data_IF_345668300769
#
_entry.id   IF_345668300769
#
_cell.length_a   1.000
_cell.length_b   1.000
_cell.length_c   1.000
_cell.angle_alpha   90.00
_cell.angle_beta   90.00
_cell.angle_gamma   90.00
#
_symmetry.space_group_name_H-M   'P 1'
#
loop_
_entity.id
_entity.type
_entity.pdbx_description
1 polymer ?
#
# COMPACT_ATOMS: atom_id res chain seq x y z
N UNK A 1 -4.73 -15.04 -5.02
CA UNK A 1 -3.48 -14.52 -5.57
C UNK A 1 -2.43 -13.51 -4.97
N UNK A 2 -1.59 -13.87 -4.41
CA UNK A 2 -0.21 -13.11 -3.46
C UNK A 2 0.85 -12.73 -4.77
N UNK A 3 0.88 -11.55 -5.40
CA UNK A 3 2.38 -11.11 -5.92
C UNK A 3 2.90 -9.65 -5.65
N UNK A 4 4.09 -10.38 -5.40
CA UNK A 4 4.72 -8.99 -4.87
C UNK A 4 6.09 -9.04 -5.87
N UNK A 5 6.79 -7.72 -6.21
CA UNK A 5 7.57 -7.18 -7.39
C UNK A 5 8.54 -5.98 -6.21
N UNK A 6 9.85 -6.47 -6.38
CA UNK A 6 10.83 -5.48 -6.49
C UNK A 6 11.20 -5.08 -7.54
N UNK A 7 10.90 -3.73 -7.72
CA UNK A 7 11.55 -2.63 -8.91
C UNK A 7 11.75 -1.28 -8.65
N UNK A 8 12.19 -0.99 -9.66
CA UNK A 8 11.81 0.87 -9.59
C UNK A 8 10.20 1.31 -10.22
N UNK A 9 10.19 2.44 -10.51
CA UNK A 9 9.36 3.36 -10.68
C UNK A 9 9.40 4.34 -10.91
N UNK A 10 9.20 5.03 -12.29
CA UNK A 10 9.18 6.42 -12.82
C UNK A 10 7.71 7.38 -12.51
N UNK A 11 8.07 8.62 -11.81
CA UNK A 11 6.91 9.59 -11.59
C UNK A 11 8.18 11.01 -12.46
N UNK A 12 7.32 11.74 -12.69
CA UNK A 12 7.85 12.75 -13.56
C UNK A 12 7.52 14.08 -12.20
N UNK A 13 8.52 14.42 -11.32
CA UNK A 13 8.70 15.27 -10.38
C UNK A 13 9.28 16.01 -10.25
N UNK A 14 8.33 17.77 -10.43
CA UNK A 14 8.94 19.08 -11.35
C UNK A 14 10.17 19.42 -10.23
N UNK A 15 9.82 19.06 -8.77
CA UNK A 15 11.08 19.27 -7.50
C UNK A 15 11.47 18.10 -6.88
N UNK A 16 13.23 18.06 -7.30
CA UNK A 16 13.20 16.76 -6.58
C UNK A 16 14.07 17.18 -4.79
N UNK A 17 14.02 15.75 -4.08
CA UNK A 17 14.49 16.28 -2.45
C UNK A 17 14.81 14.74 -2.59
N UNK A 18 15.97 14.48 -2.35
CA UNK A 18 16.68 12.91 -2.18
C UNK A 18 16.65 12.48 -1.42
N UNK A 19 16.26 10.91 -1.28
CA UNK A 19 15.02 9.93 -0.83
C UNK A 19 13.89 10.18 -1.08
N UNK A 20 12.91 11.01 -0.32
CA UNK A 20 12.03 11.49 -0.18
C UNK A 20 11.01 12.00 -1.61
N UNK A 21 11.70 12.26 -2.18
CA UNK A 21 11.17 12.48 -3.84
C UNK A 21 12.07 12.74 -4.94
N UNK A 22 11.76 11.53 -5.79
CA UNK A 22 12.58 11.79 -6.94
C UNK A 22 11.97 10.77 -8.35
N UNK A 23 12.73 11.29 -9.08
CA UNK A 23 11.92 11.17 -10.57
C UNK A 23 11.97 9.82 -10.81
N UNK A 24 12.70 9.01 -10.71
CA UNK A 24 12.63 7.21 -10.47
C UNK A 24 12.93 7.21 -9.08
N UNK A 25 12.42 6.26 -8.65
CA UNK A 25 12.46 5.63 -7.25
C UNK A 25 12.54 4.38 -6.86
N UNK A 26 13.09 3.18 -6.39
CA UNK A 26 12.75 1.85 -6.36
C UNK A 26 11.56 1.67 -4.84
N UNK A 27 10.98 0.98 -5.21
CA UNK A 27 9.91 0.36 -4.33
C UNK A 27 9.67 -1.22 -4.48
N UNK A 28 8.44 -1.66 -3.30
CA UNK A 28 8.19 -2.73 -3.34
C UNK A 28 7.00 -2.92 -3.13
N UNK A 29 6.13 -3.31 -4.35
CA UNK A 29 4.79 -3.13 -4.42
C UNK A 29 4.02 -4.69 -4.76
N UNK A 30 2.71 -4.87 -3.51
CA UNK A 30 2.33 -5.95 -4.26
C UNK A 30 0.65 -5.95 -4.28
N UNK A 31 0.53 -6.64 -5.14
CA UNK A 31 -0.86 -6.75 -5.55
C UNK A 31 -1.72 -8.45 -5.27
N UNK A 32 -2.93 -8.11 -5.00
CA UNK A 32 -3.65 -9.43 -4.27
C UNK A 32 -4.96 -9.85 -4.71
N UNK A 33 -5.63 -10.87 -5.07
CA UNK A 33 -6.72 -10.97 -4.74
C UNK A 33 -7.45 -12.21 -4.15
N UNK A 34 -8.55 -11.91 -4.24
CA UNK A 34 -8.95 -12.66 -2.93
C UNK A 34 -10.91 -13.02 -3.16
N UNK A 35 -11.01 -13.90 -2.24
CA UNK A 35 -12.34 -14.76 -2.97
C UNK A 35 -13.37 -13.78 -2.22
N UNK A 36 -13.04 -13.27 -1.04
CA UNK A 36 -14.16 -12.46 -0.04
C UNK A 36 -13.19 -11.34 0.77
N UNK A 37 -14.22 -10.07 0.90
CA UNK A 37 -13.95 -9.06 1.36
C UNK A 37 -13.30 -9.17 2.89
N UNK A 38 -13.42 -10.23 3.66
CA UNK A 38 -12.97 -10.58 4.91
C UNK A 38 -11.33 -10.71 4.49
N UNK A 39 -11.11 -11.49 3.84
CA UNK A 39 -9.52 -12.08 3.61
C UNK A 39 -8.74 -10.73 2.98
N UNK A 40 -9.32 -9.94 1.71
CA UNK A 40 -9.05 -9.21 1.56
C UNK A 40 -8.35 -8.12 2.37
N UNK A 41 -9.47 -7.32 3.48
CA UNK A 41 -9.25 -6.55 4.80
C UNK A 41 -8.13 -7.24 5.32
N UNK A 42 -7.99 -8.55 6.17
CA UNK A 42 -7.35 -9.06 6.78
C UNK A 42 -5.97 -9.17 5.86
N UNK A 43 -5.80 -9.42 4.91
CA UNK A 43 -4.18 -9.11 4.03
C UNK A 43 -3.82 -7.61 4.05
N UNK A 44 -4.61 -6.42 3.92
CA UNK A 44 -4.37 -5.74 4.02
C UNK A 44 -3.64 -4.93 5.58
N UNK A 45 -4.15 -5.40 6.51
CA UNK A 45 -3.63 -5.01 7.76
C UNK A 45 -2.50 -5.99 7.93
N UNK A 46 -2.65 -7.24 7.36
CA UNK A 46 -1.26 -8.05 7.87
C UNK A 46 0.08 -7.68 7.41
N UNK A 47 0.07 -6.72 6.09
CA UNK A 47 0.69 -5.80 5.22
C UNK A 47 1.17 -4.86 5.72
N UNK A 48 0.06 -3.90 6.36
CA UNK A 48 0.33 -2.69 7.71
C UNK A 48 1.23 -3.21 8.61
N UNK A 49 1.01 -3.81 9.25
CA UNK A 49 1.64 -4.62 10.34
C UNK A 49 3.24 -4.95 10.16
N UNK A 50 3.41 -5.45 9.14
CA UNK A 50 4.66 -5.96 8.50
C UNK A 50 5.74 -4.52 8.38
N UNK A 51 5.05 -4.17 7.87
CA UNK A 51 5.45 -2.39 7.64
C UNK A 51 5.59 -1.75 8.81
N UNK A 52 5.27 -1.74 9.99
CA UNK A 52 4.76 -0.86 11.31
C UNK A 52 6.16 -1.76 11.70
N UNK A 53 6.23 -3.25 12.17
CA UNK A 53 7.19 -4.05 12.13
C UNK A 53 8.90 -3.41 11.93
N UNK A 54 8.98 -3.54 10.45
CA UNK A 54 9.83 -2.99 9.67
C UNK A 54 10.57 -1.88 10.27
N UNK A 55 9.29 -1.04 10.38
CA UNK A 55 9.90 0.90 10.84
C UNK A 55 10.12 0.84 12.11
N UNK A 56 9.49 -0.37 13.23
CA UNK A 56 10.09 0.16 14.61
C UNK A 56 11.13 -0.88 14.67
N UNK A 57 11.27 -2.01 14.57
CA UNK A 57 12.61 -3.06 15.01
C UNK A 57 13.64 -2.55 13.59
N UNK A 58 13.84 -2.64 12.87
CA UNK A 58 14.48 -2.98 12.18
C UNK A 58 15.30 -1.52 11.96
N UNK A 59 14.28 -0.57 11.37
CA UNK A 59 14.83 0.91 11.24
C UNK A 59 14.77 1.95 12.22
N UNK A 60 14.28 1.43 13.26
CA UNK A 60 14.27 2.20 14.62
C UNK A 60 13.35 3.61 14.28
N UNK A 61 12.30 3.76 13.45
CA UNK A 61 11.71 4.92 13.44
C UNK A 61 10.28 4.91 14.07
N UNK A 62 9.80 6.02 14.68
CA UNK A 62 9.08 6.14 15.34
C UNK A 62 7.79 6.29 14.58
N UNK A 63 7.01 5.50 14.15
CA UNK A 63 5.71 5.06 13.63
C UNK A 63 4.38 5.11 13.72
N UNK A 64 3.88 5.64 13.41
CA UNK A 64 2.11 5.06 13.62
C UNK A 64 1.29 4.74 12.56
N UNK A 65 0.41 3.47 12.98
CA UNK A 65 -0.80 3.52 11.62
C UNK A 65 -1.70 3.86 12.36
N UNK A 66 -2.93 4.23 10.50
CA UNK A 66 -3.92 4.93 10.58
C UNK A 66 -4.52 4.85 9.43
N UNK A 67 -6.15 5.04 9.47
CA UNK A 67 -7.03 4.94 8.05
C UNK A 67 -7.12 6.55 8.08
N UNK A 68 -6.50 6.41 6.58
CA UNK A 68 -6.88 7.51 5.97
C UNK A 68 -8.00 8.17 5.42
N UNK A 69 -8.07 9.45 5.82
CA UNK A 69 -9.72 10.25 5.28
C UNK A 69 -10.47 9.58 3.77
N UNK A 70 -11.47 10.30 3.79
CA UNK A 70 -12.06 10.07 2.84
C UNK A 70 -11.33 10.54 1.53
N UNK A 71 -10.76 12.11 1.74
CA UNK A 71 -10.35 12.99 1.01
C UNK A 71 -8.45 12.45 0.94
N UNK A 72 -8.25 11.89 1.43
CA UNK A 72 -6.52 11.51 1.77
C UNK A 72 -6.58 9.88 0.95
N UNK A 73 -7.41 9.34 0.80
CA UNK A 73 -7.35 7.33 0.41
C UNK A 73 -6.88 7.50 -1.29
N UNK A 74 -6.14 6.39 -1.63
CA UNK A 74 -5.53 6.40 -2.77
C UNK A 74 -7.22 6.60 -3.36
N UNK A 75 -6.97 7.21 -4.92
CA UNK A 75 -8.11 7.36 -5.94
C UNK A 75 -9.00 5.70 -6.01
N UNK A 76 -9.96 5.34 -6.15
CA UNK A 76 -10.33 3.95 -6.40
C UNK A 76 -10.39 2.99 -5.13
N UNK A 77 -9.79 3.34 -4.08
CA UNK A 77 -9.58 2.66 -2.96
C UNK A 77 -10.80 2.67 -2.08
N UNK A 78 -11.11 1.38 -1.75
CA UNK A 78 -12.66 1.53 -0.67
C UNK A 78 -12.01 1.99 0.29
N UNK A 79 -10.88 1.69 1.18
CA UNK A 79 -9.97 1.95 2.43
C UNK A 79 -8.47 1.89 2.06
N UNK A 80 -7.97 3.24 2.35
CA UNK A 80 -6.46 3.07 2.79
C UNK A 80 -6.23 3.03 4.38
N UNK A 81 -4.86 2.49 4.24
CA UNK A 81 -4.41 2.60 5.94
C UNK A 81 -2.90 3.30 5.57
N UNK A 82 -2.57 4.07 5.91
CA UNK A 82 -1.05 4.38 5.86
C UNK A 82 -0.32 3.83 7.71
N UNK A 83 1.00 4.08 6.83
CA UNK A 83 2.04 4.51 8.03
C UNK A 83 2.84 5.63 8.13
N UNK A 84 2.25 6.10 9.27
CA UNK A 84 3.37 8.09 9.46
C UNK A 84 4.70 7.46 10.01
N UNK A 85 5.35 8.35 9.68
CA UNK A 85 6.40 8.37 10.77
C UNK A 85 7.20 10.35 10.72
N UNK A 86 7.98 10.14 11.92
CA UNK A 86 7.72 11.50 11.94
C UNK A 86 9.15 12.20 11.71
N UNK A 87 9.46 13.02 11.35
CA UNK A 87 10.86 13.31 10.89
C UNK A 87 11.54 14.41 11.52
N UNK A 88 12.68 14.54 11.65
CA UNK A 88 13.29 15.39 12.88
C UNK A 88 13.53 16.98 13.02
N UNK A 89 12.67 17.48 11.71
CA UNK A 89 12.02 18.56 11.53
C UNK A 89 10.72 18.66 11.95
N UNK A 90 9.90 17.81 12.58
CA UNK A 90 8.31 17.67 13.11
C UNK A 90 7.46 17.49 11.71
N UNK A 91 7.73 17.00 10.94
CA UNK A 91 7.21 17.40 10.01
C UNK A 91 6.54 15.51 9.96
N UNK A 92 4.78 14.95 9.76
CA UNK A 92 4.94 13.68 9.13
C UNK A 92 5.30 13.34 7.81
N UNK A 93 5.35 12.28 7.84
CA UNK A 93 6.10 11.95 6.46
C UNK A 93 5.10 10.09 6.49
N UNK A 94 4.27 10.18 5.32
CA UNK A 94 3.85 8.71 4.93
C UNK A 94 5.01 7.61 4.37
N UNK A 95 5.55 7.19 5.31
CA UNK A 95 6.43 5.97 4.68
C UNK A 95 5.77 4.93 4.12
N UNK A 96 4.70 4.46 4.43
CA UNK A 96 4.17 3.00 3.51
C UNK A 96 2.51 3.21 3.14
N UNK A 97 2.10 2.60 2.58
CA UNK A 97 0.78 2.39 2.42
C UNK A 97 -0.14 0.87 2.29
N UNK A 98 -1.15 0.73 2.53
CA UNK A 98 -1.63 -0.38 1.95
C UNK A 98 -3.42 -0.23 1.81
N UNK A 99 -3.78 -0.60 0.83
CA UNK A 99 -5.18 -0.33 0.26
C UNK A 99 -5.81 -1.69 0.31
N UNK A 100 -7.35 -1.72 0.58
CA UNK A 100 -8.11 -2.73 0.43
C UNK A 100 -8.44 -1.74 -0.37
N UNK A 101 -8.85 -2.27 -2.39
CA UNK A 101 -9.24 -1.64 -3.58
C UNK A 101 -10.80 -1.96 -3.64
N UNK A 102 -11.39 -3.46 -2.43
CA UNK A 102 -12.76 -3.38 -2.80
C UNK A 102 -12.60 -4.12 -4.24
N UNK A 103 -13.93 -4.13 -4.89
CA UNK A 103 -14.24 -4.76 -6.16
C UNK A 103 -13.74 -3.84 -7.27
N UNK A 104 -13.49 -2.61 -6.81
CA UNK A 104 -13.49 -1.64 -7.83
C UNK A 104 -12.51 -1.93 -9.15
N UNK A 105 -11.30 -2.16 -8.61
CA UNK A 105 -10.62 -2.75 -10.07
C UNK A 105 -10.55 -3.93 -10.63
N UNK A 106 -11.14 -5.13 -9.78
CA UNK A 106 -11.67 -6.30 -10.58
C UNK A 106 -12.86 -6.10 -11.54
N UNK A 107 -13.70 -4.56 -11.22
CA UNK A 107 -15.08 -4.65 -12.24
C UNK A 107 -14.50 -3.98 -13.46
N UNK A 108 -12.91 -2.81 -13.12
CA UNK A 108 -12.42 -2.13 -14.32
C UNK A 108 -12.01 -2.69 -14.84
N UNK A 109 -11.19 -3.94 -14.45
CA UNK A 109 -9.98 -4.93 -15.52
C UNK A 109 -10.58 -6.46 -15.72
N UNK A 110 -12.11 -6.38 -15.44
CA UNK A 110 -13.20 -7.64 -15.62
C UNK A 110 -12.19 -9.07 -15.17
N UNK A 111 -11.57 -8.96 -13.70
CA UNK A 111 -10.81 -10.08 -12.92
C UNK A 111 -12.09 -10.82 -12.19
N UNK A 112 -12.63 -11.69 -12.76
CA UNK A 112 -13.36 -13.01 -12.35
C UNK A 112 -12.76 -14.22 -12.17
N UNK A 113 -13.42 -14.91 -10.96
CA UNK A 113 -12.90 -15.86 -10.31
C UNK A 113 -14.75 -17.01 -10.68
N UNK A 114 -14.46 -18.46 -10.92
CA UNK A 114 -15.92 -19.37 -10.43
C UNK A 114 -15.46 -19.39 -9.01
N UNK A 115 -16.38 -19.31 -8.73
CA UNK A 115 -17.11 -19.93 -6.92
C UNK A 115 -16.90 -20.99 -6.91
N UNK A 116 -17.51 -21.60 -5.90
CA UNK A 116 -17.87 -23.16 -5.39
C UNK A 116 -19.49 -23.47 -6.01
N UNK A 117 -19.77 -22.41 -5.93
CA UNK A 117 -21.18 -22.93 -7.21
C UNK A 117 -21.46 -22.69 -8.37
N UNK A 118 -20.15 -22.38 -8.91
CA UNK A 118 -20.35 -22.12 -10.18
C UNK A 118 -20.54 -21.22 -10.84
N UNK A 119 -20.92 -20.26 -10.05
CA UNK A 119 -20.74 -18.39 -10.34
C UNK A 119 -19.87 -17.40 -10.63
N UNK A 120 -19.68 -16.68 -11.41
CA UNK A 120 -18.73 -15.83 -12.13
C UNK A 120 -18.79 -14.73 -11.14
N UNK A 121 -17.54 -14.67 -9.95
CA UNK A 121 -17.19 -13.92 -9.13
C UNK A 121 -15.96 -12.88 -9.16
N UNK A 122 -16.59 -11.53 -9.28
CA UNK A 122 -15.05 -10.58 -9.02
C UNK A 122 -14.67 -10.31 -7.58
N UNK A 123 -13.07 -10.61 -7.37
CA UNK A 123 -12.28 -10.90 -6.66
C UNK A 123 -12.10 -9.72 -5.71
N UNK A 124 -11.88 -9.23 -4.83
CA UNK A 124 -11.95 -8.41 -4.11
C UNK A 124 -9.63 -8.35 -3.84
N UNK A 125 -9.59 -6.93 -4.58
CA UNK A 125 -8.09 -6.67 -4.22
C UNK A 125 -7.56 -5.87 -3.62
N UNK A 126 -5.79 -5.96 -3.24
CA UNK A 126 -5.69 -5.04 -2.22
C UNK A 126 -3.86 -5.08 -3.27
N UNK A 127 -3.59 -3.90 -2.70
CA UNK A 127 -1.93 -2.83 -2.98
C UNK A 127 -1.75 -2.41 -2.14
N UNK A 128 -0.52 -2.61 -1.85
CA UNK A 128 0.08 -1.94 -0.90
C UNK A 128 1.97 -1.78 -1.34
N UNK A 129 2.67 -1.03 -0.79
CA UNK A 129 3.91 -0.53 -1.16
C UNK A 129 4.77 0.56 0.15
N UNK A 130 6.12 -0.21 -0.21
CA UNK A 130 7.21 0.30 0.60
C UNK A 130 7.87 1.08 -0.63
N UNK A 131 8.17 2.60 -0.61
CA UNK A 131 9.25 3.36 -1.34
C UNK A 131 10.23 3.15 -0.42
N UNK A 132 11.73 3.46 -0.75
CA UNK A 132 12.70 3.88 -0.03
C UNK A 132 12.77 4.98 0.71
N UNK A 133 12.02 5.91 0.25
CA UNK A 133 11.71 7.08 1.43
C UNK A 133 11.67 6.55 2.66
N UNK A 134 11.20 5.56 2.87
CA UNK A 134 11.18 4.86 4.18
C UNK A 134 12.67 4.31 5.05
N UNK A 135 13.82 4.34 3.94
CA UNK A 135 15.50 4.51 4.62
C UNK A 135 15.96 5.54 4.60
N UNK A 136 15.01 6.75 4.22
CA UNK A 136 15.84 8.59 4.62
C UNK A 136 16.21 8.37 5.79
N UNK A 137 17.49 8.80 6.68
CA UNK A 137 17.61 9.44 7.85
C UNK A 137 16.23 10.38 8.18
N UNK A 138 14.96 9.95 8.50
CA UNK A 138 14.06 10.74 9.36
C UNK A 138 14.54 11.43 10.42
#
# INVERSE_FOLDING_TARGET
>A
MLINLWNSVVRWELRTKLFLRTQEFWWQEGHTAHATHAEAQAETLQMLDVYLDFARNEAALPAYTGRKSASEKFPGADVTYSLEAVMGDGKALQAATSHNLGQNFARAFEIKYLDRGNELQHCWTTSWGLPRASSARL
#
